data_IF_946952685924
#
_entry.id   IF_946952685924
#
_cell.length_a   1.000
_cell.length_b   1.000
_cell.length_c   1.000
_cell.angle_alpha   90.00
_cell.angle_beta   90.00
_cell.angle_gamma   90.00
#
_symmetry.space_group_name_H-M   'P 1'
#
loop_
_entity.id
_entity.type
_entity.pdbx_description
1 polymer ?
#
# COMPACT_ATOMS: atom_id res chain seq x y z
N UNK A 1 -28.67 5.58 -6.52
CA UNK A 1 -29.71 6.62 -6.75
C UNK A 1 -29.50 8.21 -6.94
N UNK A 2 -28.57 8.76 -6.63
CA UNK A 2 -28.03 9.82 -6.43
C UNK A 2 -26.79 10.22 -7.74
N UNK A 3 -26.55 9.31 -8.71
CA UNK A 3 -25.37 9.43 -9.97
C UNK A 3 -26.19 10.28 -10.84
N UNK A 4 -25.72 10.99 -11.43
CA UNK A 4 -26.37 12.18 -12.36
C UNK A 4 -26.78 11.32 -13.67
N UNK A 5 -27.23 11.58 -14.24
CA UNK A 5 -28.02 11.41 -16.23
C UNK A 5 -27.79 11.50 -16.64
N UNK A 6 -27.55 11.47 -18.07
CA UNK A 6 -27.31 12.34 -19.48
C UNK A 6 -26.85 13.36 -19.42
N UNK A 7 -27.40 14.58 -19.83
CA UNK A 7 -26.85 15.95 -19.87
C UNK A 7 -26.42 16.31 -18.79
N UNK A 8 -26.87 16.09 -17.60
CA UNK A 8 -26.70 16.12 -16.23
C UNK A 8 -24.98 15.06 -15.79
N UNK A 9 -24.90 14.13 -16.23
CA UNK A 9 -23.65 13.75 -16.10
C UNK A 9 -22.38 14.16 -17.42
N UNK A 10 -22.76 14.52 -18.00
CA UNK A 10 -21.98 15.45 -19.36
C UNK A 10 -21.34 16.80 -18.72
N UNK A 11 -22.56 17.37 -17.98
CA UNK A 11 -21.81 18.76 -17.39
C UNK A 11 -20.74 18.27 -15.96
N UNK A 12 -21.68 17.38 -15.33
CA UNK A 12 -20.71 16.95 -14.15
C UNK A 12 -19.32 16.20 -14.44
N UNK A 13 -19.41 16.12 -15.41
CA UNK A 13 -17.59 15.59 -16.28
C UNK A 13 -17.50 16.27 -16.72
N UNK A 14 -18.11 17.35 -17.60
CA UNK A 14 -16.94 18.22 -17.77
C UNK A 14 -16.56 19.35 -16.80
N UNK A 15 -17.58 19.19 -15.48
CA UNK A 15 -16.85 19.81 -14.08
C UNK A 15 -15.55 19.39 -13.91
N UNK A 16 -15.59 18.22 -13.05
CA UNK A 16 -14.92 17.11 -12.40
C UNK A 16 -13.15 17.25 -13.42
N UNK A 17 -13.53 17.18 -15.03
CA UNK A 17 -12.37 17.28 -15.66
C UNK A 17 -11.60 18.63 -15.64
N UNK A 18 -12.22 19.64 -14.99
CA UNK A 18 -11.60 21.23 -14.78
C UNK A 18 -11.00 21.53 -13.64
N UNK A 19 -11.44 20.59 -12.35
CA UNK A 19 -10.74 19.55 -11.37
C UNK A 19 -9.03 19.97 -11.42
N UNK A 20 -7.86 21.13 -11.20
CA UNK A 20 -6.95 21.00 -11.43
C UNK A 20 -6.27 21.65 -10.02
N UNK A 21 -5.13 21.24 -9.74
CA UNK A 21 -4.06 22.32 -9.24
C UNK A 21 -4.01 24.10 -10.37
N UNK A 22 -4.41 25.07 -10.00
CA UNK A 22 -4.11 25.85 -10.52
C UNK A 22 -2.25 26.53 -10.61
N UNK A 23 -2.07 27.37 -11.54
CA UNK A 23 -1.16 27.20 -12.58
C UNK A 23 -0.40 28.40 -11.55
N UNK A 24 0.80 28.33 -10.89
CA UNK A 24 2.05 28.84 -10.19
C UNK A 24 1.73 28.62 -8.52
N UNK A 25 0.41 27.29 -8.20
CA UNK A 25 0.48 27.26 -6.99
C UNK A 25 1.72 26.67 -5.74
N UNK A 26 1.62 27.02 -5.38
CA UNK A 26 3.07 26.67 -4.36
C UNK A 26 2.65 25.69 -3.51
N UNK A 27 3.65 24.65 -3.40
CA UNK A 27 3.84 23.90 -2.21
C UNK A 27 5.23 24.12 -1.33
N UNK A 28 5.24 23.66 0.12
CA UNK A 28 6.18 23.66 0.76
C UNK A 28 7.24 23.07 0.24
N UNK A 29 6.69 21.51 -0.27
CA UNK A 29 7.78 20.60 -0.93
C UNK A 29 7.28 19.58 -1.73
N UNK A 30 7.73 19.76 -3.01
CA UNK A 30 7.41 18.40 -3.90
C UNK A 30 8.40 17.31 -3.85
N UNK A 31 7.99 16.04 -3.96
CA UNK A 31 8.70 14.54 -3.85
C UNK A 31 8.01 14.26 -5.08
N UNK A 32 9.03 13.88 -5.92
CA UNK A 32 8.58 13.30 -6.98
C UNK A 32 9.26 11.78 -7.33
N UNK A 33 8.03 11.32 -7.16
CA UNK A 33 7.99 9.46 -7.25
C UNK A 33 7.82 8.84 -8.64
N UNK A 34 8.71 7.87 -9.40
CA UNK A 34 8.47 7.38 -10.40
C UNK A 34 7.82 5.89 -10.39
N UNK A 35 6.50 6.02 -10.46
CA UNK A 35 5.61 4.92 -10.37
C UNK A 35 6.20 3.08 -11.01
N UNK A 36 6.99 3.70 -11.99
CA UNK A 36 7.38 2.23 -12.10
C UNK A 36 8.73 1.43 -11.44
N UNK A 37 9.59 2.52 -10.49
CA UNK A 37 10.37 1.94 -9.85
C UNK A 37 10.30 1.76 -8.07
N UNK A 38 8.56 1.38 -8.17
CA UNK A 38 7.86 1.30 -7.02
C UNK A 38 7.17 -0.46 -7.21
N UNK A 39 8.22 -1.13 -6.55
CA UNK A 39 7.60 -2.58 -6.56
C UNK A 39 6.60 -2.68 -5.82
N UNK A 40 6.02 -4.14 -6.05
CA UNK A 40 4.52 -4.27 -4.72
C UNK A 40 5.57 -4.57 -3.53
N UNK A 41 5.18 -3.63 -2.35
CA UNK A 41 5.38 -3.46 -1.38
C UNK A 41 4.12 -4.27 0.05
N UNK A 42 5.27 -4.95 0.99
CA UNK A 42 4.57 -5.30 2.28
C UNK A 42 4.54 -4.57 3.36
N UNK A 43 3.35 -4.37 4.34
CA UNK A 43 4.23 -4.12 5.66
C UNK A 43 4.78 -5.54 6.88
N UNK A 44 5.99 -5.62 6.98
CA UNK A 44 6.38 -6.77 7.92
C UNK A 44 6.02 -6.09 9.39
N UNK A 45 5.82 -4.96 9.90
CA UNK A 45 5.84 -4.37 11.18
C UNK A 45 4.49 -4.34 11.55
N UNK A 46 4.10 -3.38 12.63
CA UNK A 46 2.82 -2.99 13.42
C UNK A 46 2.29 -1.56 12.81
N UNK A 47 3.20 -0.93 12.16
CA UNK A 47 3.16 -0.06 11.58
C UNK A 47 2.70 0.06 10.19
N UNK A 48 1.98 0.76 9.74
CA UNK A 48 1.37 1.31 8.29
C UNK A 48 2.87 1.49 7.20
N UNK A 49 4.13 2.07 8.29
CA UNK A 49 4.94 2.78 7.88
C UNK A 49 6.19 1.64 7.51
N UNK A 50 6.08 0.27 8.35
CA UNK A 50 7.51 -0.65 8.35
C UNK A 50 7.53 -1.37 7.14
N UNK A 51 7.26 -0.73 6.09
CA UNK A 51 7.44 -1.47 4.62
C UNK A 51 8.50 -1.82 3.74
N UNK A 52 8.39 -2.85 2.96
CA UNK A 52 9.67 -3.43 2.61
C UNK A 52 9.05 -3.67 0.92
N UNK A 53 9.32 -4.40 0.21
CA UNK A 53 9.28 -4.45 -1.45
C UNK A 53 9.12 -6.11 -0.90
N UNK A 54 8.02 -6.73 -1.77
CA UNK A 54 8.49 -7.92 -1.07
C UNK A 54 9.38 -8.73 -1.79
N UNK A 55 10.07 -8.83 -2.62
CA UNK A 55 11.50 -9.29 -2.76
C UNK A 55 12.42 -8.91 -2.03
N UNK A 56 12.13 -8.04 -0.73
CA UNK A 56 12.88 -7.77 0.29
C UNK A 56 12.99 -8.60 1.79
N UNK A 57 13.74 -7.90 2.26
CA UNK A 57 14.19 -8.42 4.13
C UNK A 57 13.66 -7.74 5.27
N UNK A 58 12.84 -8.40 6.47
CA UNK A 58 12.25 -7.86 7.39
C UNK A 58 14.08 -7.28 7.67
N UNK A 59 14.07 -5.54 8.18
CA UNK A 59 15.09 -4.84 8.42
C UNK A 59 15.56 -5.01 10.08
N UNK A 60 16.56 -4.84 10.35
CA UNK A 60 17.67 -5.54 11.54
C UNK A 60 17.45 -4.29 12.01
N UNK A 61 16.93 -4.19 13.48
CA UNK A 61 17.24 -3.45 14.19
C UNK A 61 18.53 -2.79 14.69
N UNK A 62 19.47 -3.57 14.76
CA UNK A 62 20.63 -3.07 15.03
C UNK A 62 21.84 -2.05 14.01
N UNK A 63 21.15 -2.04 12.84
CA UNK A 63 21.41 -0.89 11.82
C UNK A 63 20.43 0.45 12.09
N UNK A 64 19.57 0.17 12.86
CA UNK A 64 18.59 1.81 13.14
C UNK A 64 19.73 2.45 13.65
N UNK A 65 19.79 3.76 13.61
CA UNK A 65 20.52 4.86 14.09
C UNK A 65 20.18 5.67 15.48
N UNK A 66 18.68 5.61 15.10
CA UNK A 66 17.73 6.13 16.05
C UNK A 66 17.56 4.96 17.23
N UNK A 67 17.65 5.42 18.30
CA UNK A 67 17.01 4.43 19.28
C UNK A 67 15.80 3.80 19.88
N UNK A 68 15.01 4.72 19.64
CA UNK A 68 13.46 4.56 19.60
C UNK A 68 13.13 3.93 18.71
N UNK A 69 13.76 3.97 17.58
CA UNK A 69 13.31 3.46 15.85
C UNK A 69 13.91 1.87 16.44
N UNK A 70 15.08 1.72 16.59
CA UNK A 70 15.21 0.42 17.05
C UNK A 70 14.64 -0.52 18.35
N UNK A 71 14.17 0.33 19.14
CA UNK A 71 13.09 -0.27 20.23
C UNK A 71 11.87 -0.43 19.39
N UNK A 72 11.40 0.14 18.95
CA UNK A 72 10.10 -0.27 17.89
C UNK A 72 10.31 -1.14 17.00
N UNK A 73 10.86 -1.29 16.19
CA UNK A 73 11.49 -2.61 15.48
C UNK A 73 11.33 -3.46 16.38
N UNK A 74 12.12 -3.67 17.44
CA UNK A 74 12.61 -4.65 18.21
C UNK A 74 11.21 -5.61 18.73
N UNK A 75 10.35 -4.48 19.40
CA UNK A 75 8.87 -4.80 19.50
C UNK A 75 8.21 -5.51 18.33
N UNK A 76 8.23 -4.52 17.26
CA UNK A 76 7.72 -5.59 16.10
C UNK A 76 7.98 -6.62 15.37
N UNK A 77 9.00 -6.76 15.60
CA UNK A 77 9.46 -8.38 15.59
C UNK A 77 9.38 -9.09 16.57
N UNK A 78 9.25 -9.37 17.73
CA UNK A 78 8.64 -10.12 18.76
C UNK A 78 7.26 -10.19 18.58
N UNK A 79 6.42 -9.54 18.39
CA UNK A 79 4.99 -9.24 18.01
C UNK A 79 4.47 -10.20 16.85
N UNK A 80 5.04 -9.72 15.90
CA UNK A 80 4.64 -10.49 14.64
C UNK A 80 5.36 -11.69 14.43
N UNK A 81 6.80 -12.42 15.13
CA UNK A 81 7.34 -13.34 15.12
C UNK A 81 8.30 -13.40 14.48
N UNK A 82 8.69 -12.44 13.64
CA UNK A 82 9.56 -12.53 12.67
C UNK A 82 11.11 -11.99 13.07
N UNK A 83 12.15 -12.63 12.27
CA UNK A 83 13.70 -12.40 11.94
C UNK A 83 13.92 -11.42 11.69
N UNK A 84 14.61 -10.63 11.72
CA UNK A 84 16.02 -9.44 11.67
C UNK A 84 16.71 -10.39 10.49
N UNK A 85 16.60 -9.99 8.99
CA UNK A 85 16.94 -10.32 7.73
C UNK A 85 16.37 -11.52 6.83
N UNK A 86 15.30 -11.97 7.31
CA UNK A 86 13.80 -12.69 7.40
C UNK A 86 13.54 -12.58 5.71
N UNK A 87 13.95 -13.06 4.63
CA UNK A 87 12.84 -12.91 3.66
C UNK A 87 11.27 -12.49 3.32
N UNK A 88 11.16 -11.58 3.22
CA UNK A 88 9.59 -11.76 3.12
C UNK A 88 8.66 -13.02 2.76
N UNK A 89 9.35 -13.02 1.15
CA UNK A 89 9.01 -14.40 0.62
C UNK A 89 8.87 -15.39 1.42
N UNK A 90 9.63 -15.65 2.20
CA UNK A 90 10.48 -16.95 3.48
C UNK A 90 9.02 -16.70 4.13
N UNK A 91 8.35 -16.18 4.27
CA UNK A 91 7.19 -16.15 5.17
C UNK A 91 5.70 -16.86 5.37
N UNK A 92 5.43 -18.23 5.87
CA UNK A 92 4.00 -18.92 5.64
C UNK A 92 3.63 -18.41 5.78
N UNK A 93 2.43 -18.45 4.62
CA UNK A 93 0.83 -17.80 4.85
C UNK A 93 0.11 -18.13 4.87
N UNK A 94 -0.16 -18.29 6.47
CA UNK A 94 -1.56 -19.52 7.10
C UNK A 94 -2.79 -18.90 6.87
N UNK A 95 -3.24 -17.71 7.02
CA UNK A 95 -4.38 -17.16 6.67
C UNK A 95 -4.28 -15.80 5.65
N UNK A 96 -5.13 -15.46 4.79
CA UNK A 96 -5.50 -14.52 3.96
C UNK A 96 -7.03 -14.03 4.42
N UNK A 97 -7.24 -12.44 4.36
CA UNK A 97 -7.89 -11.99 4.73
C UNK A 97 -7.87 -10.97 3.28
N UNK A 98 -9.02 -10.55 2.31
CA UNK A 98 -9.26 -10.02 1.24
C UNK A 98 -10.89 -9.42 1.92
N UNK A 99 -10.18 -8.02 1.23
CA UNK A 99 -11.17 -6.88 1.18
C UNK A 99 -11.32 -6.19 2.88
N UNK A 100 -11.13 -4.96 2.79
CA UNK A 100 -10.85 -3.89 3.50
C UNK A 100 -11.87 -2.59 3.28
N UNK A 101 -12.15 -1.39 3.55
CA UNK A 101 -12.20 -0.27 3.01
C UNK A 101 -11.57 0.50 1.85
N UNK A 102 -10.22 0.09 1.92
CA UNK A 102 -9.61 0.71 1.07
C UNK A 102 -9.57 -0.05 -0.27
N UNK A 103 -9.61 -1.50 -0.26
CA UNK A 103 -9.68 -2.99 -1.16
C UNK A 103 -10.56 -3.72 -1.31
N UNK A 104 -11.83 -3.03 -1.20
CA UNK A 104 -12.69 -4.23 -1.61
C UNK A 104 -14.18 -3.56 -2.72
N UNK A 105 -13.31 -2.87 -3.64
CA UNK A 105 -14.37 -2.83 -4.68
C UNK A 105 -14.41 -3.86 -5.86
N UNK A 106 -15.40 -4.09 -6.49
CA UNK A 106 -15.79 -4.88 -7.16
C UNK A 106 -14.51 -5.51 -8.56
N UNK A 107 -14.10 -4.76 -8.64
CA UNK A 107 -12.75 -4.74 -9.81
C UNK A 107 -11.32 -5.20 -8.65
N UNK A 108 -11.44 -5.09 -7.70
CA UNK A 108 -10.10 -5.90 -6.84
C UNK A 108 -10.60 -7.14 -6.06
N UNK A 109 -12.11 -7.31 -6.16
CA UNK A 109 -12.63 -8.75 -6.03
C UNK A 109 -12.43 -9.42 -7.25
N UNK A 110 -12.33 -9.10 -8.96
CA UNK A 110 -12.36 -9.85 -9.70
C UNK A 110 -10.79 -9.93 -10.05
N UNK A 111 -9.92 -9.07 -9.69
CA UNK A 111 -8.41 -9.36 -10.19
C UNK A 111 -7.87 -10.81 -8.77
N UNK A 112 -8.45 -10.86 -7.49
CA UNK A 112 -8.50 -11.97 -6.93
C UNK A 112 -8.50 -13.05 -7.52
N UNK A 113 -9.98 -13.00 -8.03
CA UNK A 113 -10.65 -14.12 -8.76
C UNK A 113 -10.10 -14.94 -9.88
N UNK A 114 -9.28 -13.79 -10.89
CA UNK A 114 -8.28 -14.07 -11.67
C UNK A 114 -7.07 -14.77 -10.95
N UNK A 115 -6.22 -14.36 -10.36
CA UNK A 115 -5.29 -15.30 -9.34
C UNK A 115 -5.51 -16.41 -9.16
N UNK A 116 -6.55 -16.25 -8.21
CA UNK A 116 -6.79 -18.10 -7.93
C UNK A 116 -7.32 -18.97 -8.87
N UNK A 117 -7.92 -18.16 -9.86
CA UNK A 117 -9.00 -19.31 -10.86
C UNK A 117 -7.95 -20.03 -11.52
N UNK A 118 -8.17 -21.86 -11.28
CA UNK A 118 -7.29 -22.47 -11.89
C UNK A 118 -5.81 -23.05 -11.28
N UNK A 119 -5.58 -22.54 -9.87
CA UNK A 119 -4.99 -23.09 -8.77
C UNK A 119 -5.82 -23.57 -7.15
N UNK A 120 -5.90 -25.13 -7.65
CA UNK A 120 -6.29 -26.01 -6.52
C UNK A 120 -5.34 -26.60 -5.73
#
# INVERSE_FOLDING_TARGET
PLCPKGKEWDRAVAYWKSLRTDKGAKFDKDIHLNAADIAPTVTWGTSPEDTVAITGAVPDPSKATDPKKRESMEKALSYMGLSAGQLMEDIEITKVFIGSCTNSRIEDMRQVAAVVKGRK
#
